data_IF_749038200699
#
_entry.id   IF_749038200699
#
_cell.length_a   1.000
_cell.length_b   1.000
_cell.length_c   1.000
_cell.angle_alpha   90.00
_cell.angle_beta   90.00
_cell.angle_gamma   90.00
#
_symmetry.space_group_name_H-M   'P 1'
#
loop_
_entity.id
_entity.type
_entity.pdbx_description
1 polymer ?
#
# COMPACT_ATOMS: atom_id res chain seq x y z
N UNK A 1 -30.73 -18.74 53.22
CA UNK A 1 -28.82 -18.13 53.02
C UNK A 1 -28.22 -19.02 51.62
N UNK A 2 -28.05 -17.40 51.17
CA UNK A 2 -27.91 -17.79 49.89
C UNK A 2 -25.73 -17.31 49.53
N UNK A 3 -25.23 -18.28 49.54
CA UNK A 3 -23.63 -18.21 49.49
C UNK A 3 -23.39 -17.23 48.35
N UNK A 4 -22.56 -16.75 48.23
CA UNK A 4 -22.14 -15.62 47.46
C UNK A 4 -20.72 -16.20 46.67
N UNK A 5 -20.80 -16.14 45.04
CA UNK A 5 -19.66 -16.75 44.74
C UNK A 5 -18.70 -15.51 43.95
N UNK A 6 -17.60 -15.50 44.62
CA UNK A 6 -16.36 -14.72 43.75
C UNK A 6 -15.91 -14.81 42.45
N UNK A 7 -16.38 -13.74 41.62
CA UNK A 7 -15.62 -13.94 40.51
C UNK A 7 -13.93 -13.33 40.48
N UNK A 8 -12.84 -14.11 39.78
CA UNK A 8 -11.80 -13.88 40.04
C UNK A 8 -11.29 -12.86 38.62
N UNK A 9 -11.47 -11.63 39.12
CA UNK A 9 -11.07 -10.62 37.80
C UNK A 9 -9.40 -11.07 37.31
N UNK A 10 -9.62 -11.67 35.96
CA UNK A 10 -8.42 -11.74 34.98
C UNK A 10 -8.34 -10.25 34.64
N UNK A 11 -7.32 -9.68 35.38
CA UNK A 11 -6.74 -8.46 34.65
C UNK A 11 -6.04 -8.66 33.40
N UNK A 12 -6.56 -8.54 32.04
CA UNK A 12 -6.17 -8.42 31.06
C UNK A 12 -5.19 -7.64 30.69
N UNK A 13 -3.79 -7.89 30.61
CA UNK A 13 -3.08 -7.00 30.05
C UNK A 13 -3.18 -6.81 28.54
N UNK A 14 -3.57 -5.37 28.36
CA UNK A 14 -3.79 -4.63 27.07
C UNK A 14 -2.65 -4.15 26.81
N UNK A 15 -1.33 -5.24 25.96
CA UNK A 15 0.01 -4.81 25.47
C UNK A 15 -0.76 -3.74 24.04
N UNK A 16 -0.36 -2.23 24.59
CA UNK A 16 -0.31 -1.45 23.52
C UNK A 16 0.28 -1.55 22.29
N UNK A 17 -0.20 -2.23 21.19
CA UNK A 17 -0.19 -2.74 20.28
C UNK A 17 0.91 -1.88 19.21
N UNK A 18 1.37 -0.57 19.23
CA UNK A 18 1.98 0.22 18.23
C UNK A 18 1.88 0.03 17.44
N UNK A 19 0.56 -0.18 16.10
CA UNK A 19 0.56 -0.61 14.71
C UNK A 19 1.43 1.20 14.44
N UNK A 20 2.30 1.29 13.65
CA UNK A 20 3.30 2.30 12.71
C UNK A 20 2.46 2.60 11.31
N UNK A 21 1.05 3.73 12.17
CA UNK A 21 0.78 4.05 11.39
C UNK A 21 1.49 5.16 10.55
N UNK A 22 1.77 5.16 8.91
CA UNK A 22 2.18 6.44 7.84
C UNK A 22 1.06 7.52 7.93
N UNK A 23 1.03 8.69 8.13
CA UNK A 23 0.12 9.92 7.50
C UNK A 23 0.05 9.72 6.31
N UNK A 24 0.79 9.12 5.35
CA UNK A 24 0.86 9.76 3.64
C UNK A 24 0.35 8.04 3.33
N UNK A 25 0.35 8.26 1.87
CA UNK A 25 0.61 7.74 1.04
C UNK A 25 2.16 7.39 0.57
N UNK A 26 2.62 6.30 0.50
CA UNK A 26 4.48 5.70 -0.09
C UNK A 26 4.49 4.56 -0.85
N UNK A 27 5.79 4.68 -1.65
CA UNK A 27 6.11 3.73 -2.28
C UNK A 27 6.51 2.45 -1.47
N UNK A 28 5.67 1.41 -1.76
CA UNK A 28 5.92 0.15 -0.58
C UNK A 28 7.08 -0.96 -1.59
N UNK A 29 6.81 -0.82 -3.03
CA UNK A 29 7.74 -1.86 -3.85
C UNK A 29 8.08 -1.39 -5.22
N UNK A 30 8.87 -1.22 -5.51
CA UNK A 30 9.42 -0.95 -6.95
C UNK A 30 10.46 -2.38 -7.41
N UNK A 31 9.69 -2.85 -9.11
CA UNK A 31 10.43 -3.88 -9.39
C UNK A 31 11.13 -3.16 -10.89
N UNK A 32 12.31 -4.10 -10.84
CA UNK A 32 13.28 -4.03 -12.03
C UNK A 32 13.47 -5.19 -12.46
N UNK A 33 12.63 -5.59 -13.41
CA UNK A 33 12.86 -6.83 -14.27
C UNK A 33 13.38 -6.60 -15.36
N UNK A 34 13.51 -7.43 -16.38
CA UNK A 34 13.86 -7.33 -17.47
C UNK A 34 13.41 -6.79 -18.53
N UNK A 35 14.03 -5.67 -19.44
CA UNK A 35 13.36 -5.12 -20.68
C UNK A 35 12.02 -3.95 -20.18
N UNK A 36 11.25 -4.09 -20.23
CA UNK A 36 9.67 -3.60 -19.63
C UNK A 36 9.14 -4.05 -18.20
N UNK A 37 9.78 -5.23 -17.58
CA UNK A 37 9.23 -5.54 -16.75
C UNK A 37 9.09 -4.67 -15.90
N UNK A 38 8.80 -3.50 -15.75
CA UNK A 38 8.83 -2.84 -14.77
C UNK A 38 7.73 -2.26 -13.86
N UNK A 39 7.75 -2.13 -12.30
CA UNK A 39 6.27 -1.92 -11.55
C UNK A 39 6.86 -1.04 -10.31
N UNK A 40 6.00 -0.61 -9.88
CA UNK A 40 5.83 0.48 -8.22
C UNK A 40 4.26 0.29 -7.75
N UNK A 41 4.37 -0.09 -6.50
CA UNK A 41 3.51 -0.17 -5.45
C UNK A 41 3.23 1.33 -4.88
N UNK A 42 2.10 1.80 -4.61
CA UNK A 42 2.02 2.65 -3.83
C UNK A 42 0.98 2.13 -2.48
N UNK A 43 1.35 1.51 -1.50
CA UNK A 43 0.22 1.27 -0.34
C UNK A 43 -0.26 2.65 0.45
N UNK A 44 -1.60 2.41 0.56
CA UNK A 44 -2.07 3.62 1.32
C UNK A 44 -2.24 2.63 3.15
N UNK A 45 -1.29 3.15 3.76
CA UNK A 45 -1.39 2.95 5.56
C UNK A 45 -1.98 4.54 6.24
N UNK A 46 -2.71 5.04 5.76
CA UNK A 46 -3.03 6.68 6.45
C UNK A 46 -4.11 5.86 7.49
N UNK A 47 -4.57 4.84 7.75
CA UNK A 47 -5.80 4.30 8.00
C UNK A 47 -7.24 4.83 7.93
N UNK A 48 -7.25 5.22 6.56
CA UNK A 48 -8.42 6.04 6.27
C UNK A 48 -8.37 5.99 4.41
N UNK A 49 -9.02 5.97 3.59
CA UNK A 49 -9.49 6.07 2.01
C UNK A 49 -9.08 7.31 2.21
N UNK A 50 -8.14 7.24 0.72
CA UNK A 50 -7.56 8.62 0.52
C UNK A 50 -8.09 8.65 -1.30
N UNK A 51 -8.28 10.29 -1.64
CA UNK A 51 -8.92 10.26 -3.16
C UNK A 51 -7.30 10.63 -3.80
N UNK A 52 -7.40 9.48 -4.82
CA UNK A 52 -6.03 10.35 -5.75
C UNK A 52 -6.01 10.99 -6.85
N UNK A 53 -7.30 12.06 -6.45
CA UNK A 53 -7.36 13.27 -7.91
C UNK A 53 -6.05 14.15 -7.55
N UNK A 54 -5.21 14.33 -8.40
CA UNK A 54 -4.39 15.37 -7.97
C UNK A 54 -2.87 14.42 -7.48
N UNK A 55 -2.85 13.52 -7.45
CA UNK A 55 -1.87 12.96 -7.41
C UNK A 55 -1.28 12.66 -8.39
N UNK A 56 0.23 12.80 -8.85
CA UNK A 56 0.78 12.87 -10.12
C UNK A 56 2.01 11.61 -9.84
N UNK A 57 2.48 10.67 -10.53
CA UNK A 57 3.54 9.75 -10.96
C UNK A 57 4.11 10.15 -12.09
N UNK A 58 5.40 10.55 -11.46
CA UNK A 58 6.99 11.06 -12.54
C UNK A 58 7.95 9.95 -12.69
N UNK A 59 7.77 9.46 -13.90
CA UNK A 59 9.39 8.66 -14.01
C UNK A 59 10.30 9.50 -14.93
N UNK A 60 11.50 9.81 -14.23
CA UNK A 60 12.59 10.13 -14.78
C UNK A 60 13.82 9.40 -14.87
N UNK A 61 13.44 8.48 -15.93
CA UNK A 61 14.22 7.83 -16.61
C UNK A 61 15.67 7.72 -17.28
N UNK A 62 16.82 6.89 -16.90
CA UNK A 62 17.94 7.03 -17.59
C UNK A 62 18.94 8.59 -17.16
N UNK A 63 18.94 8.84 -15.92
CA UNK A 63 19.68 10.54 -15.35
C UNK A 63 18.75 11.39 -15.98
N UNK A 64 18.16 11.95 -16.61
CA UNK A 64 16.88 12.74 -17.10
C UNK A 64 16.24 13.67 -15.76
N UNK A 65 16.29 15.26 -15.62
CA UNK A 65 16.20 16.02 -15.23
C UNK A 65 15.23 16.36 -15.26
N UNK A 66 14.49 15.93 -16.10
CA UNK A 66 12.63 16.30 -16.93
C UNK A 66 12.29 15.14 -16.62
N UNK A 67 11.19 14.91 -16.81
CA UNK A 67 9.96 13.81 -16.46
C UNK A 67 10.01 13.43 -17.59
N UNK A 68 9.99 11.66 -18.02
CA UNK A 68 10.22 10.87 -19.70
C UNK A 68 8.95 10.51 -19.39
N UNK A 69 7.72 10.10 -18.68
CA UNK A 69 6.94 9.25 -18.73
C UNK A 69 5.93 10.70 -17.00
N UNK A 70 4.47 10.56 -17.34
CA UNK A 70 3.61 11.82 -16.41
C UNK A 70 2.46 10.81 -16.07
N UNK A 71 1.64 10.18 -15.19
CA UNK A 71 0.69 9.46 -14.86
C UNK A 71 0.11 10.47 -13.94
N UNK A 72 -1.22 10.46 -14.08
CA UNK A 72 -1.78 11.70 -13.60
C UNK A 72 -2.70 10.22 -12.86
N UNK A 73 -2.96 10.10 -11.34
CA UNK A 73 -3.60 9.30 -10.72
C UNK A 73 -5.35 9.38 -10.53
N UNK A 74 -6.31 8.95 -10.60
CA UNK A 74 -7.28 9.08 -10.15
C UNK A 74 -8.18 7.57 -9.23
N UNK A 75 -9.67 8.29 -8.99
CA UNK A 75 -10.22 7.20 -7.88
C UNK A 75 -10.05 7.22 -6.39
N UNK A 76 -10.30 6.22 -5.63
CA UNK A 76 -9.90 5.92 -4.06
C UNK A 76 -8.94 4.50 -3.82
N UNK A 77 -7.65 5.28 -2.85
CA UNK A 77 -7.05 3.95 -2.35
C UNK A 77 -7.80 3.98 -0.86
N UNK A 78 -8.35 2.77 -0.57
CA UNK A 78 -8.75 2.47 0.61
C UNK A 78 -7.73 1.86 1.09
N UNK A 79 -7.76 2.50 2.42
CA UNK A 79 -6.87 1.56 3.71
C UNK A 79 -6.52 0.52 3.65
N UNK A 80 -5.05 0.24 3.63
CA UNK A 80 -4.72 -1.03 3.47
C UNK A 80 -4.54 -2.19 2.25
N UNK A 81 -5.16 -0.80 1.34
CA UNK A 81 -4.89 -1.52 0.04
C UNK A 81 -3.81 -0.70 -0.76
N UNK A 82 -3.38 -1.35 -1.82
CA UNK A 82 -2.19 -1.21 -3.27
C UNK A 82 -2.64 -0.46 -3.95
N UNK A 83 -2.04 0.29 -5.22
CA UNK A 83 -2.10 0.37 -5.88
C UNK A 83 -1.08 0.08 -7.22
N UNK A 84 -0.95 -1.16 -7.92
CA UNK A 84 0.08 -1.28 -8.25
C UNK A 84 0.18 -0.11 -9.92
N UNK A 85 1.60 0.16 -10.41
CA UNK A 85 1.27 0.75 -11.70
C UNK A 85 2.42 0.47 -12.66
N UNK A 86 2.26 -0.60 -13.70
CA UNK A 86 3.29 -1.37 -14.52
C UNK A 86 2.98 -0.66 -15.88
N UNK A 87 4.44 -0.69 -16.69
CA UNK A 87 5.06 -0.46 -17.70
C UNK A 87 3.80 -1.12 -18.74
N UNK A 88 3.10 -0.01 -19.63
CA UNK A 88 2.38 -1.02 -20.32
C UNK A 88 3.06 -2.25 -21.48
N UNK A 89 3.79 -1.72 -21.73
CA UNK A 89 4.68 -3.23 -22.61
C UNK A 89 5.89 -4.33 -21.97
N UNK A 90 4.78 -4.12 -20.25
CA UNK A 90 5.30 -5.79 -19.51
C UNK A 90 4.42 -6.61 -19.62
N UNK A 91 4.77 -8.05 -20.06
CA UNK A 91 3.69 -8.73 -20.17
C UNK A 91 3.65 -10.00 -19.25
N UNK A 92 5.08 -10.15 -18.03
CA UNK A 92 4.86 -10.92 -17.27
C UNK A 92 4.13 -10.56 -15.95
N UNK A 93 2.98 -10.65 -15.89
CA UNK A 93 1.95 -10.46 -14.84
C UNK A 93 3.03 -10.85 -13.15
N UNK A 94 3.33 -9.77 -12.50
CA UNK A 94 3.80 -10.62 -10.94
C UNK A 94 2.83 -11.03 -10.23
N UNK A 95 2.91 -12.10 -9.53
CA UNK A 95 2.44 -13.10 -8.91
C UNK A 95 2.24 -12.46 -7.12
N UNK A 96 1.36 -11.91 -6.55
CA UNK A 96 0.87 -11.32 -4.97
C UNK A 96 0.12 -12.55 -4.76
N UNK A 97 0.24 -13.51 -3.57
CA UNK A 97 -0.71 -14.12 -2.91
C UNK A 97 -1.90 -15.00 -3.60
N UNK A 98 -1.69 -15.29 -4.77
CA UNK A 98 -2.96 -16.16 -5.36
C UNK A 98 -3.80 -15.31 -7.01
N UNK A 99 -3.09 -14.03 -6.63
CA UNK A 99 -3.83 -13.25 -7.74
C UNK A 99 -2.83 -12.25 -8.49
N UNK A 100 -3.45 -12.07 -9.99
CA UNK A 100 -2.57 -11.27 -10.94
C UNK A 100 -3.17 -10.58 -10.58
N UNK A 101 -2.13 -9.14 -10.46
CA UNK A 101 -2.17 -7.72 -10.56
C UNK A 101 -2.08 -7.50 -11.80
N UNK A 102 -3.22 -6.93 -12.45
CA UNK A 102 -3.09 -6.44 -13.69
C UNK A 102 -3.27 -4.89 -13.63
#
# INVERSE_FOLDING_TARGET
>A
MKKKFSSLILASLIASVSIGQTATLFFSEYIEGSSNEKYLEIYNGTGTNVSLSGYVVELYANGSITPTNTLSLSGTLNNSQVLVLRNSGAFIIYWRNGEYCL
#
